data_IF_428197687670
#
_entry.id   IF_428197687670
#
_cell.length_a   1.000
_cell.length_b   1.000
_cell.length_c   1.000
_cell.angle_alpha   90.00
_cell.angle_beta   90.00
_cell.angle_gamma   90.00
#
_symmetry.space_group_name_H-M   'P 1'
#
loop_
_entity.id
_entity.type
_entity.pdbx_description
1 polymer ?
#
# COMPACT_ATOMS: atom_id res chain seq x y z
N UNK A 1 4.15 13.37 3.67
CA UNK A 1 3.66 11.67 3.50
C UNK A 1 3.07 11.61 2.00
N UNK A 2 3.88 11.02 1.04
CA UNK A 2 4.02 10.63 -0.37
C UNK A 2 2.61 10.47 -1.00
N UNK A 3 2.08 10.99 -1.76
CA UNK A 3 0.85 10.72 -2.39
C UNK A 3 0.85 9.71 -3.31
N UNK A 4 -0.32 8.55 -3.18
CA UNK A 4 -0.48 7.75 -3.59
C UNK A 4 -1.65 7.84 -4.40
N UNK A 5 -1.52 7.28 -5.85
CA UNK A 5 -2.48 7.27 -6.97
C UNK A 5 -3.05 5.70 -7.35
N UNK A 6 -4.20 5.42 -7.14
CA UNK A 6 -4.39 3.93 -7.70
C UNK A 6 -5.64 4.49 -8.98
N UNK A 7 -5.32 3.30 -9.69
CA UNK A 7 -6.88 3.19 -10.47
C UNK A 7 -8.02 2.60 -10.58
N UNK A 8 -8.78 2.87 -10.42
CA UNK A 8 -10.01 1.78 -9.70
C UNK A 8 -11.19 2.05 -10.57
N UNK A 9 -11.65 1.09 -10.91
CA UNK A 9 -12.98 1.28 -11.74
C UNK A 9 -14.05 1.52 -10.89
N UNK A 10 -14.80 2.47 -11.86
CA UNK A 10 -15.86 3.63 -11.30
C UNK A 10 -17.09 2.34 -10.36
N UNK A 11 -17.38 1.54 -10.79
CA UNK A 11 -18.48 0.63 -9.68
C UNK A 11 -17.76 0.53 -8.56
N UNK A 12 -16.56 0.16 -8.13
CA UNK A 12 -15.63 -0.11 -6.90
C UNK A 12 -15.41 1.20 -6.34
N UNK A 13 -15.33 2.86 -6.94
CA UNK A 13 -14.98 3.84 -6.63
C UNK A 13 -16.61 4.18 -5.93
N UNK A 14 -17.70 4.25 -6.72
CA UNK A 14 -19.05 4.72 -6.29
C UNK A 14 -19.19 3.64 -4.62
N UNK A 15 -19.14 2.47 -4.81
CA UNK A 15 -19.22 1.69 -3.62
C UNK A 15 -18.45 2.10 -2.68
N UNK A 16 -17.20 2.03 -2.81
CA UNK A 16 -16.01 2.47 -1.56
C UNK A 16 -17.07 4.08 -1.24
N UNK A 17 -17.27 4.75 -1.47
CA UNK A 17 -17.81 6.22 -1.23
C UNK A 17 -19.16 6.48 -0.38
N UNK A 18 -19.94 5.06 -1.16
CA UNK A 18 -21.56 4.67 -0.34
C UNK A 18 -20.71 4.15 1.10
N UNK A 19 -19.88 3.39 1.10
CA UNK A 19 -19.36 2.76 2.81
C UNK A 19 -18.99 3.66 3.12
N UNK A 20 -17.89 4.91 2.75
CA UNK A 20 -17.43 5.45 3.14
C UNK A 20 -18.44 6.87 4.01
N UNK A 21 -19.74 6.84 3.71
CA UNK A 21 -20.77 7.96 4.07
C UNK A 21 -21.37 7.26 4.87
N UNK A 22 -21.42 6.11 4.52
CA UNK A 22 -22.30 5.03 5.96
C UNK A 22 -21.68 5.05 7.23
N UNK A 23 -20.45 5.45 7.11
CA UNK A 23 -19.33 5.12 8.23
C UNK A 23 -18.81 6.08 8.66
N UNK A 24 -19.33 7.23 7.85
CA UNK A 24 -18.61 8.58 8.56
C UNK A 24 -17.24 8.93 8.23
N UNK A 25 -16.73 7.77 7.41
CA UNK A 25 -15.19 8.08 7.13
C UNK A 25 -15.05 9.20 6.02
N UNK A 26 -13.88 9.53 5.22
CA UNK A 26 -13.16 10.34 4.43
C UNK A 26 -12.68 8.70 3.52
N UNK A 27 -12.91 8.90 2.01
CA UNK A 27 -12.55 8.33 1.09
C UNK A 27 -11.01 7.71 1.55
N UNK A 28 -10.08 9.12 1.87
CA UNK A 28 -8.73 8.36 2.17
C UNK A 28 -8.65 7.80 3.43
N UNK A 29 -9.71 7.95 4.49
CA UNK A 29 -9.51 7.78 5.67
C UNK A 29 -9.80 5.76 5.70
N UNK A 30 -10.84 5.58 5.07
CA UNK A 30 -11.94 3.88 4.53
C UNK A 30 -10.05 3.35 3.97
N UNK A 31 -9.33 3.91 2.82
CA UNK A 31 -8.55 3.11 2.32
C UNK A 31 -7.05 3.38 3.50
N UNK A 32 -6.75 4.19 4.26
CA UNK A 32 -5.29 4.09 5.03
C UNK A 32 -6.09 3.03 5.90
N UNK A 33 -6.99 2.69 6.96
CA UNK A 33 -7.63 1.83 7.60
C UNK A 33 -7.73 0.47 6.88
N UNK A 34 -7.82 0.20 5.65
CA UNK A 34 -7.41 -1.21 4.88
C UNK A 34 -6.01 -1.27 4.56
N UNK A 35 -5.41 -0.47 4.37
CA UNK A 35 -4.19 -0.59 4.36
C UNK A 35 -3.65 -0.96 5.38
N UNK A 36 -3.79 -0.49 6.69
CA UNK A 36 -3.05 -0.93 7.87
C UNK A 36 -3.73 -2.07 8.45
N UNK A 37 -4.95 -2.56 8.17
CA UNK A 37 -5.59 -3.87 8.49
C UNK A 37 -4.82 -4.64 8.11
N UNK A 38 -4.62 -4.54 6.48
CA UNK A 38 -3.79 -5.67 5.59
C UNK A 38 -2.21 -5.76 5.85
N UNK A 39 -1.40 -4.59 6.15
CA UNK A 39 -0.02 -4.84 7.03
C UNK A 39 -0.45 -5.40 8.48
N UNK A 40 -0.81 -5.10 9.50
CA UNK A 40 -1.27 -6.11 10.40
C UNK A 40 -1.30 -7.32 10.31
N UNK A 41 -2.28 -7.41 9.15
CA UNK A 41 -2.68 -9.12 8.80
C UNK A 41 -1.24 -10.15 8.34
N UNK A 42 -0.51 -9.44 7.37
CA UNK A 42 0.43 -9.92 7.05
C UNK A 42 2.04 -9.87 7.58
N UNK A 43 1.92 -8.89 9.21
CA UNK A 43 3.08 -8.54 9.80
C UNK A 43 3.75 -9.54 10.43
N UNK A 44 3.12 -11.05 10.56
CA UNK A 44 3.88 -12.60 10.56
C UNK A 44 4.72 -12.74 9.53
N UNK A 45 4.32 -12.71 7.98
CA UNK A 45 5.17 -12.97 7.36
C UNK A 45 6.08 -11.81 6.78
N UNK A 46 6.16 -10.62 6.95
CA UNK A 46 6.70 -9.44 6.88
C UNK A 46 7.90 -9.96 7.66
N UNK A 47 7.90 -10.17 8.99
CA UNK A 47 8.87 -10.55 10.35
C UNK A 47 9.69 -11.69 9.72
N UNK A 48 8.54 -12.99 9.29
CA UNK A 48 9.46 -13.53 9.21
C UNK A 48 10.73 -13.65 7.56
N UNK A 49 10.19 -12.94 6.48
CA UNK A 49 11.03 -12.65 5.21
C UNK A 49 12.27 -11.33 5.70
N UNK A 50 11.79 -10.49 6.69
CA UNK A 50 12.74 -9.47 7.00
C UNK A 50 13.50 -9.75 8.07
N UNK A 51 13.82 -11.27 8.64
CA UNK A 51 14.97 -11.54 9.10
C UNK A 51 16.05 -12.58 8.33
N UNK A 52 15.41 -12.60 7.29
CA UNK A 52 16.25 -12.89 6.19
C UNK A 52 16.92 -12.38 5.17
N UNK A 53 18.41 -12.23 4.59
CA UNK A 53 18.76 -11.11 3.50
C UNK A 53 17.84 -11.45 2.25
N UNK A 54 16.60 -11.91 2.07
CA UNK A 54 15.59 -12.09 1.12
C UNK A 54 14.85 -11.05 1.03
N UNK A 55 14.32 -10.56 2.35
CA UNK A 55 13.46 -9.27 1.62
C UNK A 55 14.15 -8.32 1.20
N UNK A 56 15.33 -7.81 1.45
CA UNK A 56 15.66 -7.15 0.03
C UNK A 56 15.70 -7.35 -1.74
N UNK A 57 16.10 -8.87 -1.63
CA UNK A 57 16.22 -9.08 -3.08
C UNK A 57 15.35 -9.31 -3.34
N UNK A 58 14.16 -10.02 -2.77
CA UNK A 58 12.77 -9.90 -3.12
C UNK A 58 12.03 -8.47 -3.39
N UNK A 59 12.26 -7.64 -2.61
CA UNK A 59 12.13 -6.01 -3.31
C UNK A 59 12.59 -5.73 -4.52
N UNK A 60 13.80 -5.88 -4.95
CA UNK A 60 14.75 -5.76 -5.90
C UNK A 60 14.25 -6.35 -7.13
N UNK A 61 13.96 -7.61 -7.33
CA UNK A 61 12.96 -8.13 -8.38
C UNK A 61 12.10 -7.88 -8.70
N UNK A 62 11.21 -7.46 -7.49
CA UNK A 62 10.11 -6.97 -7.63
C UNK A 62 9.77 -5.49 -8.53
N UNK A 63 10.95 -4.61 -8.14
CA UNK A 63 10.74 -3.29 -8.24
C UNK A 63 10.12 -3.20 -9.88
N UNK A 64 10.52 -3.86 -10.79
CA UNK A 64 9.60 -3.76 -12.05
C UNK A 64 7.86 -3.07 -11.75
N UNK A 65 7.75 -4.06 -10.58
CA UNK A 65 6.14 -4.44 -10.61
C UNK A 65 5.98 -3.35 -9.85
N UNK A 66 6.72 -2.66 -8.91
CA UNK A 66 6.45 -1.28 -8.42
C UNK A 66 6.64 -0.14 -9.33
N UNK A 67 7.02 -0.33 -10.54
CA UNK A 67 6.89 0.90 -11.08
C UNK A 67 5.92 1.92 -11.33
N UNK A 68 4.73 1.18 -11.35
CA UNK A 68 3.48 2.51 -11.00
C UNK A 68 3.55 3.32 -10.03
N UNK A 69 4.43 2.50 -9.36
CA UNK A 69 4.09 3.72 -7.55
C UNK A 69 6.00 4.55 -8.14
N UNK A 70 6.95 4.60 -8.21
CA UNK A 70 8.07 5.19 -8.71
C UNK A 70 7.45 6.23 -8.82
N UNK A 71 7.56 7.25 -8.08
CA UNK A 71 7.50 8.89 -7.89
C UNK A 71 8.81 9.35 -8.04
N UNK A 72 9.14 10.74 -8.30
CA UNK A 72 10.43 10.67 -8.18
C UNK A 72 10.77 11.90 -7.11
N UNK A 73 9.79 11.20 -6.18
CA UNK A 73 10.26 11.85 -4.68
C UNK A 73 10.47 10.55 -3.49
N UNK A 74 10.80 9.29 -4.40
CA UNK A 74 10.83 7.94 -3.40
C UNK A 74 12.03 7.42 -3.35
N UNK A 75 13.24 8.51 -3.03
CA UNK A 75 14.31 8.39 -2.33
C UNK A 75 14.41 6.41 -1.12
N UNK A 76 13.42 5.42 -1.39
CA UNK A 76 13.20 4.84 -0.81
C UNK A 76 13.97 3.54 -0.43
N UNK A 77 14.82 3.69 -1.24
CA UNK A 77 16.14 2.72 -1.44
C UNK A 77 17.24 3.14 -0.04
N UNK A 78 17.32 4.14 0.08
CA UNK A 78 18.61 5.25 1.02
C UNK A 78 18.26 4.71 2.66
N UNK A 79 16.77 4.76 3.10
CA UNK A 79 16.80 4.98 4.58
C UNK A 79 16.41 3.69 5.36
N UNK A 80 16.94 2.32 5.08
CA UNK A 80 15.97 1.13 5.80
C UNK A 80 17.49 0.70 6.41
#
# INVERSE_FOLDING_TARGET
>A
MGIMSIRIDEKKRKALKVIASIEGKTMGGLVSELIEDYIVKNKKQIARLGEEAELKELMKLSEISFSEWDNEDDEIYDKL
#
